data_IF_027161673701
#
_entry.id   IF_027161673701
#
_cell.length_a   1.000
_cell.length_b   1.000
_cell.length_c   1.000
_cell.angle_alpha   90.00
_cell.angle_beta   90.00
_cell.angle_gamma   90.00
#
_symmetry.space_group_name_H-M   'P 1'
#
loop_
_entity.id
_entity.type
_entity.pdbx_description
1 polymer ?
#
# COMPACT_ATOMS: atom_id res chain seq x y z
N UNK A 1 0.04 -5.28 20.21
CA UNK A 1 -0.21 -5.25 19.05
C UNK A 1 0.01 -6.36 17.82
N UNK A 2 0.33 -7.17 18.61
CA UNK A 2 1.30 -8.37 17.93
C UNK A 2 -0.12 -9.68 17.38
N UNK A 3 -0.97 -9.89 18.21
CA UNK A 3 -2.15 -10.89 17.76
C UNK A 3 -2.45 -10.49 16.39
N UNK A 4 -2.34 -9.70 15.56
CA UNK A 4 -2.74 -9.89 14.62
C UNK A 4 -2.02 -10.15 13.35
N UNK A 5 -0.85 -9.71 13.46
CA UNK A 5 0.48 -10.17 13.09
C UNK A 5 0.32 -11.44 12.97
N UNK A 6 0.23 -12.44 13.80
CA UNK A 6 0.23 -13.79 14.14
C UNK A 6 -1.13 -13.94 13.55
N UNK A 7 -2.21 -13.59 13.41
CA UNK A 7 -3.64 -14.29 12.67
C UNK A 7 -3.39 -14.02 11.35
N UNK A 8 -2.73 -13.13 10.62
CA UNK A 8 -2.33 -12.79 9.20
C UNK A 8 -1.15 -13.76 8.88
N UNK A 9 -0.35 -14.18 9.69
CA UNK A 9 0.78 -15.36 9.32
C UNK A 9 -0.15 -16.78 9.27
N UNK A 10 -0.52 -16.75 10.10
CA UNK A 10 -1.58 -18.16 10.52
C UNK A 10 -2.71 -18.36 9.02
N UNK A 11 -3.19 -16.84 8.67
CA UNK A 11 -4.26 -17.25 7.48
C UNK A 11 -3.04 -17.39 5.77
N UNK A 12 -1.91 -16.96 5.98
CA UNK A 12 -1.20 -16.82 5.12
C UNK A 12 -0.61 -18.62 5.01
N UNK A 13 -0.28 -18.83 6.10
CA UNK A 13 0.10 -20.59 6.23
C UNK A 13 -1.17 -21.48 6.03
N UNK A 14 -1.77 -21.00 6.66
CA UNK A 14 -3.20 -21.92 5.99
C UNK A 14 -3.73 -22.11 4.30
N UNK A 15 -3.52 -21.12 4.11
CA UNK A 15 -3.66 -20.69 2.25
C UNK A 15 -2.53 -20.35 1.33
N UNK A 16 -1.45 -21.28 1.29
CA UNK A 16 -0.50 -21.27 0.66
C UNK A 16 -0.80 -20.91 -0.77
N UNK A 17 -1.76 -21.98 -1.49
CA UNK A 17 -2.77 -21.54 -2.94
C UNK A 17 -2.92 -20.27 -3.11
N UNK A 18 -3.26 -19.77 -2.07
CA UNK A 18 -4.05 -18.55 -2.42
C UNK A 18 -3.19 -16.76 -2.17
N UNK A 19 -1.56 -17.11 -1.70
CA UNK A 19 -0.41 -16.71 -1.34
C UNK A 19 -0.60 -15.55 -2.19
N UNK A 20 -0.58 -15.87 -3.75
CA UNK A 20 0.33 -14.47 -4.64
C UNK A 20 -1.63 -13.31 -4.70
N UNK A 21 -2.65 -14.17 -4.67
CA UNK A 21 -3.56 -13.42 -4.57
C UNK A 21 -3.80 -12.63 -3.45
N UNK A 22 -3.45 -12.99 -1.69
CA UNK A 22 -3.76 -12.94 -0.75
C UNK A 22 -2.40 -11.53 -0.52
N UNK A 23 -0.96 -11.80 -1.28
CA UNK A 23 0.01 -10.61 -0.98
C UNK A 23 -0.37 -9.54 -2.26
N UNK A 24 -1.53 -9.86 -3.75
CA UNK A 24 -1.78 -8.26 -4.09
C UNK A 24 -2.79 -7.77 -3.90
N UNK A 25 -3.78 -7.94 -3.20
CA UNK A 25 -4.70 -7.45 -2.29
C UNK A 25 -3.95 -6.56 -1.21
N UNK A 26 -3.04 -7.36 -0.19
CA UNK A 26 -2.52 -6.66 0.40
C UNK A 26 -1.28 -5.28 0.11
N UNK A 27 -0.37 -5.57 -0.63
CA UNK A 27 0.16 -4.80 -1.28
C UNK A 27 -1.01 -3.72 -2.09
N UNK A 28 -1.51 -3.89 -2.84
CA UNK A 28 -2.59 -2.92 -3.60
C UNK A 28 -2.95 -2.52 -2.75
N UNK A 29 -3.56 -2.40 -1.46
CA UNK A 29 -4.40 -2.14 0.13
C UNK A 29 -3.29 -0.96 0.14
N UNK A 30 -2.03 -1.09 0.64
CA UNK A 30 -0.84 -0.90 1.37
C UNK A 30 -0.61 0.51 0.62
N UNK A 31 -0.72 0.05 -0.55
CA UNK A 31 -0.12 0.96 -1.49
C UNK A 31 -0.72 2.71 -2.02
N UNK A 32 -2.16 1.97 -2.25
CA UNK A 32 -3.51 2.74 -1.65
C UNK A 32 -3.38 3.75 -1.24
N UNK A 33 -3.49 5.51 -1.41
CA UNK A 33 -3.19 6.56 -0.99
C UNK A 33 -4.76 6.62 0.60
N UNK A 34 -4.28 6.67 1.96
CA UNK A 34 -5.15 6.50 2.63
C UNK A 34 -4.98 5.63 3.12
N UNK A 35 -4.92 4.38 2.56
CA UNK A 35 -5.50 2.95 3.52
C UNK A 35 -3.85 2.43 4.57
N UNK A 36 -3.12 3.03 3.58
CA UNK A 36 -1.84 2.93 4.19
C UNK A 36 -1.56 3.48 5.38
N UNK A 37 -2.20 4.45 5.94
CA UNK A 37 -2.24 5.40 7.43
C UNK A 37 -2.83 4.02 8.41
N UNK A 38 -3.54 3.28 7.84
CA UNK A 38 -4.81 2.27 8.53
C UNK A 38 -3.91 0.72 9.13
N UNK A 39 -2.83 0.80 8.02
CA UNK A 39 -2.30 -0.57 7.89
C UNK A 39 -0.84 -0.44 8.53
N UNK A 40 -0.16 -1.07 9.51
CA UNK A 40 1.22 -1.01 9.96
C UNK A 40 1.65 -2.62 9.16
N UNK A 41 2.03 -1.77 7.67
CA UNK A 41 2.39 -3.07 6.99
C UNK A 41 4.16 -3.15 7.04
N UNK A 42 4.79 -2.22 7.54
CA UNK A 42 6.19 -2.74 7.90
C UNK A 42 6.67 -4.13 8.58
N UNK A 43 5.68 -4.35 9.91
CA UNK A 43 5.91 -5.54 10.61
C UNK A 43 5.26 -6.66 9.66
N UNK A 44 4.09 -6.59 8.99
CA UNK A 44 3.99 -8.01 8.40
C UNK A 44 4.63 -7.73 7.13
N UNK A 45 5.56 -6.92 6.54
CA UNK A 45 6.42 -7.48 5.55
C UNK A 45 7.62 -8.25 6.18
N UNK A 46 8.12 -7.52 7.44
CA UNK A 46 9.50 -8.22 7.67
C UNK A 46 8.89 -9.56 8.22
N UNK A 47 7.57 -9.62 9.09
CA UNK A 47 7.29 -11.57 9.29
C UNK A 47 7.27 -11.94 7.88
N UNK A 48 6.79 -11.62 7.17
CA UNK A 48 6.01 -12.67 6.07
C UNK A 48 7.76 -12.86 5.15
N UNK A 49 8.51 -11.87 5.35
CA UNK A 49 9.73 -11.92 4.62
C UNK A 49 10.77 -13.27 5.59
N UNK A 50 10.55 -12.72 6.64
CA UNK A 50 11.51 -14.20 7.23
C UNK A 50 10.80 -15.45 7.45
N UNK A 51 8.99 -15.62 7.34
CA UNK A 51 8.64 -17.03 7.12
C UNK A 51 9.68 -17.47 5.49
N UNK A 52 9.34 -16.54 4.57
CA UNK A 52 9.64 -16.83 3.31
C UNK A 52 11.26 -17.03 2.83
N UNK A 53 12.05 -16.80 4.05
CA UNK A 53 13.58 -16.70 4.26
C UNK A 53 13.23 -18.15 4.97
N UNK A 54 12.80 -18.99 5.47
CA UNK A 54 13.08 -19.93 6.20
C UNK A 54 12.21 -21.33 5.56
N UNK A 55 11.68 -21.01 4.04
CA UNK A 55 10.99 -21.45 3.11
C UNK A 55 9.40 -22.14 3.67
N UNK A 56 9.08 -21.14 4.79
CA UNK A 56 7.41 -21.73 4.82
C UNK A 56 6.65 -21.41 4.27
N UNK A 57 6.69 -20.35 3.41
CA UNK A 57 5.94 -20.03 2.39
C UNK A 57 6.90 -19.68 0.88
N UNK A 58 6.19 -19.65 0.06
CA UNK A 58 6.80 -19.75 -1.81
C UNK A 58 7.16 -18.89 -1.77
N UNK A 59 8.13 -18.16 -2.01
CA UNK A 59 9.33 -16.98 -2.11
C UNK A 59 8.03 -16.23 -3.70
N UNK A 60 8.25 -16.83 -4.74
CA UNK A 60 8.35 -16.47 -5.79
C UNK A 60 6.76 -16.10 -6.50
N UNK A 61 5.71 -17.23 -5.81
CA UNK A 61 3.96 -16.70 -5.95
C UNK A 61 3.69 -15.62 -5.16
N UNK A 62 5.05 -15.57 -3.94
CA UNK A 62 4.64 -14.37 -2.46
C UNK A 62 5.02 -13.06 -3.61
N UNK A 63 6.34 -12.77 -4.11
CA UNK A 63 6.69 -11.64 -4.76
C UNK A 63 6.11 -11.51 -6.09
N UNK A 64 5.71 -12.68 -6.78
CA UNK A 64 4.72 -12.08 -7.79
C UNK A 64 3.31 -11.29 -7.67
N UNK A 65 2.80 -11.82 -6.70
CA UNK A 65 1.50 -11.28 -6.49
C UNK A 65 1.88 -9.84 -5.19
N UNK A 66 2.56 -9.56 -4.63
CA UNK A 66 3.33 -8.11 -4.07
C UNK A 66 3.57 -7.77 -4.85
N UNK A 67 4.08 -7.63 -6.03
CA UNK A 67 4.73 -6.84 -7.38
C UNK A 67 3.58 -6.60 -7.89
N UNK A 68 2.55 -7.38 -8.65
CA UNK A 68 1.66 -6.96 -8.87
C UNK A 68 0.60 -5.80 -8.22
N UNK A 69 0.15 -6.19 -6.92
CA UNK A 69 -0.50 -6.16 -6.45
C UNK A 69 0.14 -4.20 -6.29
N UNK A 70 1.46 -4.19 -5.80
CA UNK A 70 2.10 -2.60 -5.94
C UNK A 70 1.80 -2.02 -6.96
N UNK A 71 2.06 -2.29 -7.84
CA UNK A 71 1.30 -2.19 -9.41
C UNK A 71 0.12 -1.50 -9.69
N UNK A 72 -0.84 -2.14 -9.10
CA UNK A 72 -2.03 -2.01 -9.39
C UNK A 72 -2.62 -0.53 -8.32
N UNK A 73 -2.18 -0.71 -7.25
CA UNK A 73 -2.58 0.22 -6.59
C UNK A 73 -1.71 1.33 -6.61
N UNK A 74 -0.66 1.25 -6.99
CA UNK A 74 0.35 2.80 -7.33
C UNK A 74 -0.56 3.30 -8.55
N UNK A 75 -0.87 2.35 -9.02
CA UNK A 75 -1.59 2.99 -10.75
C UNK A 75 -3.01 3.79 -10.21
N UNK A 76 -3.52 3.01 -9.42
CA UNK A 76 -4.64 3.59 -8.64
C UNK A 76 -4.74 4.47 -8.33
N UNK A 77 -3.84 4.82 -6.96
CA UNK A 77 -3.93 5.85 -6.53
C UNK A 77 -3.12 7.28 -6.91
N UNK A 78 -2.08 6.88 -8.27
CA UNK A 78 -1.68 7.79 -9.66
C UNK A 78 -3.16 8.37 -9.93
N UNK A 79 -4.08 7.60 -10.62
CA UNK A 79 -5.39 7.86 -11.19
C UNK A 79 -6.29 8.29 -10.19
N UNK A 80 -6.38 8.36 -9.09
CA UNK A 80 -7.11 9.34 -7.68
C UNK A 80 -6.53 10.24 -7.87
N UNK A 81 -5.27 10.89 -7.54
CA UNK A 81 -4.31 12.14 -7.83
C UNK A 81 -4.69 12.60 -9.25
N UNK A 82 -4.60 12.12 -9.90
CA UNK A 82 -4.85 12.83 -11.35
C UNK A 82 -6.51 13.53 -11.54
N UNK A 83 -7.20 12.17 -11.31
CA UNK A 83 -8.73 12.27 -11.37
C UNK A 83 -9.37 13.77 -10.45
N UNK A 84 -9.16 13.56 -8.85
CA UNK A 84 -9.57 14.39 -7.91
C UNK A 84 -8.43 15.46 -7.44
N UNK A 85 -7.20 15.43 -7.84
CA UNK A 85 -5.87 16.62 -7.34
C UNK A 85 -6.75 18.00 -7.05
N UNK A 86 -7.23 18.07 -8.19
CA UNK A 86 -8.07 19.41 -8.42
C UNK A 86 -8.93 19.86 -7.36
N UNK A 87 -9.16 18.96 -7.27
CA UNK A 87 -10.80 18.89 -6.36
C UNK A 87 -10.21 18.99 -4.44
N UNK A 88 -9.46 18.21 -4.66
CA UNK A 88 -8.29 18.23 -3.07
C UNK A 88 -7.99 19.24 -3.49
N UNK A 89 -7.50 20.01 -3.96
CA UNK A 89 -6.82 21.55 -3.69
C UNK A 89 -7.90 22.70 -2.98
N UNK A 90 -9.16 22.52 -3.58
CA UNK A 90 -9.94 23.05 -3.24
C UNK A 90 -11.04 23.05 -1.90
N UNK A 91 -10.54 21.50 -1.32
CA UNK A 91 -10.93 21.16 -0.33
C UNK A 91 -10.35 21.61 1.01
N UNK A 92 -11.32 21.69 2.27
CA UNK A 92 -10.10 21.95 3.73
C UNK A 92 -9.22 21.25 4.11
N UNK A 93 -8.03 21.12 4.49
CA UNK A 93 -7.56 22.44 5.03
C UNK A 93 -6.79 22.90 3.84
N UNK A 94 -6.12 22.94 2.70
CA UNK A 94 -5.71 23.23 1.59
C UNK A 94 -6.67 24.81 1.18
N UNK A 95 -7.84 24.44 1.24
CA UNK A 95 -8.92 25.80 0.37
C UNK A 95 -8.27 26.80 1.77
N UNK A 96 -8.56 26.62 3.04
CA UNK A 96 -7.90 27.81 4.07
C UNK A 96 -6.41 28.09 3.63
N UNK A 97 -5.40 27.75 3.34
CA UNK A 97 -4.07 28.28 3.14
C UNK A 97 -3.57 28.33 1.19
N UNK A 98 -4.43 29.15 0.61
CA UNK A 98 -3.82 29.02 -1.30
C UNK A 98 -2.63 29.49 -1.08
N UNK A 99 -1.55 30.12 -0.38
CA UNK A 99 -0.41 30.41 -0.52
C UNK A 99 0.67 28.53 -0.29
N UNK A 100 0.03 28.28 0.38
CA UNK A 100 0.90 26.59 0.29
C UNK A 100 0.74 26.08 -1.17
N UNK A 101 -0.49 26.26 -1.70
CA UNK A 101 -0.47 25.86 -3.19
C UNK A 101 -0.22 26.33 -4.00
N UNK A 102 0.11 27.65 -3.78
CA UNK A 102 0.61 28.25 -5.26
C UNK A 102 2.33 27.72 -5.08
N UNK A 103 2.42 28.16 -3.64
CA UNK A 103 4.84 27.62 -3.32
C UNK A 103 4.40 26.42 -4.30
N UNK A 104 3.12 24.93 -3.78
CA UNK A 104 3.58 23.58 -4.71
C UNK A 104 3.44 23.75 -6.27
N UNK A 105 2.79 24.26 -6.76
CA UNK A 105 2.76 24.73 -7.96
C UNK A 105 4.46 25.35 -8.63
N UNK A 106 4.34 26.71 -7.72
CA UNK A 106 5.61 26.95 -8.43
C UNK A 106 6.96 26.01 -8.39
N UNK A 107 6.75 25.02 -7.24
CA UNK A 107 7.95 23.96 -7.06
C UNK A 107 7.76 22.83 -8.60
N UNK A 108 6.75 22.80 -8.69
CA UNK A 108 6.73 22.09 -10.09
C UNK A 108 6.88 22.51 -11.49
N UNK A 109 7.10 23.79 -11.62
CA UNK A 109 7.28 25.04 -13.16
C UNK A 109 8.74 24.85 -13.53
N UNK A 110 9.29 24.64 -12.38
CA UNK A 110 10.89 25.13 -12.45
C UNK A 110 11.42 24.14 -12.55
#
# INVERSE_FOLDING_TARGET
MDGWIDTFIAFIERNQEWLPLIMLIFAAAETTAFLSILIPSTAVLVAVGALAATGAVPFWPLWAGATVGALIGSSFSYWLGWRYGTTVLTMRPLKDHPEMVEKAQASFTK
#
